data_IF_579843729327
#
_entry.id   IF_579843729327
#
_cell.length_a   1.000
_cell.length_b   1.000
_cell.length_c   1.000
_cell.angle_alpha   90.00
_cell.angle_beta   90.00
_cell.angle_gamma   90.00
#
_symmetry.space_group_name_H-M   'P 1'
#
loop_
_entity.id
_entity.type
_entity.pdbx_description
1 polymer ?
#
# COMPACT_ATOMS: atom_id res chain seq x y z
N UNK A 1 6.31 2.82 -1.45
CA UNK A 1 5.32 2.29 -1.18
C UNK A 1 4.04 3.17 -0.73
N UNK A 2 4.10 4.02 0.48
CA UNK A 2 3.46 5.14 1.21
C UNK A 2 2.30 6.02 0.07
N UNK A 3 3.69 6.38 -1.05
CA UNK A 3 3.53 7.86 -1.89
C UNK A 3 2.44 6.56 -2.92
N UNK A 4 2.09 5.93 -3.45
CA UNK A 4 1.60 5.32 -4.11
C UNK A 4 0.02 5.36 -3.55
N UNK A 5 -0.57 4.57 -2.04
CA UNK A 5 -1.41 4.81 -1.69
C UNK A 5 -2.00 6.45 -1.35
N UNK A 6 -0.84 6.92 -1.26
CA UNK A 6 -1.38 8.51 -0.97
C UNK A 6 -1.92 8.81 -1.81
N UNK A 7 -1.13 8.69 -3.55
CA UNK A 7 -1.79 9.28 -4.68
C UNK A 7 -2.81 8.85 -4.57
N UNK A 8 -3.20 7.54 -4.98
CA UNK A 8 -4.77 7.12 -5.16
C UNK A 8 -5.64 7.93 -4.37
N UNK A 9 -5.46 7.80 -2.79
CA UNK A 9 -6.15 8.44 -2.24
C UNK A 9 -6.81 9.44 -2.78
N UNK A 10 -5.62 10.39 -2.80
CA UNK A 10 -5.68 12.02 -3.43
C UNK A 10 -6.58 11.74 -4.97
N UNK A 11 -6.01 11.26 -5.47
CA UNK A 11 -6.39 11.65 -6.90
C UNK A 11 -7.26 10.55 -8.04
N UNK A 12 -7.57 9.52 -7.14
CA UNK A 12 -8.54 8.43 -7.34
C UNK A 12 -9.82 8.38 -6.44
N UNK A 13 -9.45 8.40 -5.14
CA UNK A 13 -10.74 8.22 -4.33
C UNK A 13 -11.23 9.03 -4.19
N UNK A 14 -10.45 10.66 -3.61
CA UNK A 14 -11.36 11.49 -3.32
C UNK A 14 -11.91 12.52 -4.70
N UNK A 15 -11.82 12.27 -5.79
CA UNK A 15 -12.33 12.61 -7.59
C UNK A 15 -13.38 11.49 -7.94
N UNK A 16 -13.43 10.18 -6.48
CA UNK A 16 -14.29 9.85 -6.86
C UNK A 16 -14.52 8.95 -8.48
N UNK A 17 -13.79 8.72 -8.90
CA UNK A 17 -13.62 8.18 -10.67
C UNK A 17 -13.77 6.79 -10.48
N UNK A 18 -14.36 5.93 -9.38
CA UNK A 18 -15.15 5.02 -9.67
C UNK A 18 -16.37 4.77 -8.78
N UNK A 19 -17.71 4.26 -9.44
CA UNK A 19 -18.91 3.94 -8.36
C UNK A 19 -18.74 3.53 -7.03
N UNK A 20 -17.49 2.87 -6.59
CA UNK A 20 -17.79 2.61 -5.27
C UNK A 20 -17.28 3.35 -4.10
N UNK A 21 -16.74 4.42 -4.88
CA UNK A 21 -15.57 6.36 -4.13
C UNK A 21 -17.09 6.94 -3.92
N UNK A 22 -18.17 6.37 -4.33
CA UNK A 22 -19.41 8.12 -4.07
C UNK A 22 -20.52 7.21 -3.17
N UNK A 23 -19.88 5.90 -2.63
CA UNK A 23 -20.74 5.35 -1.55
C UNK A 23 -20.40 5.39 -0.10
N UNK A 24 -20.59 5.48 1.06
CA UNK A 24 -20.15 5.76 2.34
C UNK A 24 -19.71 4.87 2.80
N UNK A 25 -18.27 4.71 3.73
CA UNK A 25 -17.67 6.15 3.86
C UNK A 25 -17.30 6.84 3.30
N UNK A 26 -17.15 8.17 3.02
CA UNK A 26 -16.80 9.08 2.45
C UNK A 26 -15.36 9.23 3.47
N UNK A 27 -14.22 8.72 2.96
CA UNK A 27 -13.19 9.59 4.31
C UNK A 27 -12.85 11.05 4.05
N UNK A 28 -12.48 11.54 5.19
CA UNK A 28 -11.61 12.95 5.13
C UNK A 28 -10.21 13.28 4.39
N UNK A 29 -9.91 14.12 4.24
CA UNK A 29 -8.55 13.96 4.19
C UNK A 29 -7.41 13.50 5.04
N UNK A 30 -7.85 13.60 6.26
CA UNK A 30 -6.57 13.25 7.23
C UNK A 30 -6.66 11.51 7.40
N UNK A 31 -7.95 11.28 7.30
CA UNK A 31 -8.10 9.83 7.54
C UNK A 31 -7.67 9.06 5.97
N UNK A 32 -7.86 9.34 4.88
CA UNK A 32 -6.99 9.01 3.43
C UNK A 32 -5.13 8.77 3.98
N UNK A 33 -5.20 10.51 4.18
CA UNK A 33 -3.53 10.05 4.52
C UNK A 33 -3.32 9.56 5.42
N UNK A 34 -4.15 8.89 7.01
CA UNK A 34 -3.61 7.95 7.69
C UNK A 34 -3.67 6.85 7.00
N UNK A 35 -4.92 6.53 6.40
CA UNK A 35 -4.69 5.02 6.06
C UNK A 35 -3.82 4.46 4.98
N UNK A 36 -3.15 5.55 4.11
CA UNK A 36 -2.39 5.37 3.47
C UNK A 36 -0.99 5.34 3.82
N UNK A 37 -0.32 5.61 5.21
CA UNK A 37 0.51 5.59 6.05
C UNK A 37 0.34 4.12 6.18
N UNK A 38 -1.10 3.93 7.20
CA UNK A 38 -1.24 2.52 7.28
C UNK A 38 -0.90 1.04 6.15
N UNK A 39 -1.59 1.63 5.31
CA UNK A 39 -1.19 0.57 4.31
C UNK A 39 0.48 0.46 3.66
N UNK A 40 0.45 1.40 3.78
CA UNK A 40 2.27 1.38 2.71
C UNK A 40 3.30 1.17 4.11
N UNK A 41 2.82 1.15 5.13
CA UNK A 41 3.81 0.59 6.32
C UNK A 41 3.83 -0.79 6.50
N UNK A 42 1.76 -1.39 6.90
CA UNK A 42 2.20 -2.50 6.01
C UNK A 42 2.81 -3.51 5.01
N UNK A 43 2.23 -2.76 4.03
CA UNK A 43 2.93 -3.84 2.40
C UNK A 43 4.17 -3.45 2.67
N UNK A 44 5.33 -2.20 3.42
CA UNK A 44 6.71 -2.08 3.27
C UNK A 44 7.03 -3.54 4.47
N UNK A 45 6.68 -3.38 5.37
CA UNK A 45 7.16 -4.78 6.49
C UNK A 45 6.62 -6.42 5.69
N UNK A 46 5.75 -6.16 5.11
CA UNK A 46 5.60 -7.47 4.89
C UNK A 46 6.32 -7.77 3.20
N UNK A 47 6.57 -6.63 2.42
CA UNK A 47 7.42 -6.95 1.42
C UNK A 47 9.40 -7.04 2.07
N UNK A 48 9.56 -6.89 2.76
CA UNK A 48 10.48 -6.69 3.68
C UNK A 48 10.74 -8.25 4.14
N UNK A 49 9.96 -8.40 4.88
CA UNK A 49 9.66 -9.82 5.64
C UNK A 49 10.00 -10.72 4.94
N UNK A 50 9.20 -10.85 3.44
CA UNK A 50 9.80 -11.69 2.85
C UNK A 50 10.87 -11.41 1.89
N UNK A 51 11.52 -10.55 1.76
CA UNK A 51 12.76 -10.61 0.94
C UNK A 51 13.67 -10.84 2.20
N UNK A 52 13.66 -10.57 3.51
CA UNK A 52 14.70 -11.03 4.65
C UNK A 52 14.27 -12.42 4.31
N UNK A 53 13.70 -13.12 4.38
CA UNK A 53 13.35 -14.66 4.45
C UNK A 53 14.11 -15.32 2.88
N UNK A 54 13.98 -14.63 1.58
CA UNK A 54 14.82 -15.05 1.16
C UNK A 54 15.92 -14.73 0.53
N UNK A 55 16.70 -13.61 1.11
CA UNK A 55 18.15 -13.07 0.83
C UNK A 55 19.00 -13.64 2.10
N UNK A 56 18.30 -13.29 3.30
CA UNK A 56 19.19 -13.15 4.94
C UNK A 56 19.49 -11.81 4.80
N UNK A 57 20.73 -12.06 5.39
CA UNK A 57 21.87 -11.14 5.21
C UNK A 57 22.31 -10.25 4.42
N UNK A 58 22.37 -10.86 3.06
CA UNK A 58 22.24 -10.46 1.72
C UNK A 58 20.89 -9.62 1.15
N UNK A 59 20.00 -9.03 1.77
CA UNK A 59 18.98 -8.62 1.40
C UNK A 59 19.58 -7.04 0.78
N UNK A 60 19.30 -6.93 0.08
CA UNK A 60 19.38 -5.45 -0.51
C UNK A 60 17.75 -4.37 -0.65
N UNK A 61 18.36 -3.15 -0.79
CA UNK A 61 17.00 -2.24 -0.52
C UNK A 61 16.66 -2.72 -1.98
N UNK A 62 16.98 -2.55 -3.01
CA UNK A 62 16.86 -3.36 -4.52
C UNK A 62 15.94 -4.24 -4.42
N UNK A 63 15.91 -5.53 -3.47
CA UNK A 63 15.44 -6.77 -3.52
C UNK A 63 14.14 -6.52 -2.84
N UNK A 64 13.59 -5.04 -2.17
CA UNK A 64 12.84 -5.31 -1.78
C UNK A 64 11.32 -5.11 -2.60
N UNK A 65 11.69 -4.49 -4.10
CA UNK A 65 10.31 -3.84 -4.97
C UNK A 65 10.15 -5.65 -5.77
N UNK A 66 10.69 -6.21 -5.41
CA UNK A 66 10.61 -7.63 -6.28
C UNK A 66 9.05 -8.71 -5.26
N UNK A 67 8.99 -7.76 -3.95
CA UNK A 67 7.79 -8.39 -3.45
C UNK A 67 6.80 -7.95 -3.42
N UNK A 68 6.50 -6.38 -3.41
CA UNK A 68 5.51 -5.73 -3.75
C UNK A 68 4.39 -6.06 -3.98
N UNK A 69 4.43 -6.88 -5.72
CA UNK A 69 2.99 -7.46 -5.72
C UNK A 69 2.14 -8.60 -5.07
N UNK A 70 3.26 -9.20 -4.56
CA UNK A 70 2.61 -10.58 -3.71
C UNK A 70 2.53 -10.08 -2.23
N UNK A 71 3.33 -9.39 -1.83
CA UNK A 71 2.55 -8.62 -0.52
C UNK A 71 1.23 -7.72 -0.71
N UNK A 72 1.47 -7.37 -1.92
CA UNK A 72 0.15 -6.76 -1.85
C UNK A 72 -0.92 -7.31 -2.10
N UNK A 73 -1.08 -8.05 -2.79
CA UNK A 73 -1.90 -9.91 -2.97
C UNK A 73 -2.42 -10.05 -1.90
N UNK A 74 -1.22 -10.27 -1.07
CA UNK A 74 -2.41 -10.95 0.27
C UNK A 74 -2.89 -10.30 1.32
N UNK A 75 -2.26 -8.86 1.25
CA UNK A 75 -3.08 -7.78 1.97
C UNK A 75 -4.19 -7.00 1.56
N UNK A 76 -4.67 -6.89 0.19
CA UNK A 76 -5.89 -6.38 -0.21
C UNK A 76 -6.34 -6.98 -1.23
N UNK A 77 -5.92 -8.17 -1.54
CA UNK A 77 -6.79 -8.72 -2.85
C UNK A 77 -7.57 -10.04 -1.85
N UNK A 78 -8.82 -9.93 -2.55
CA UNK A 78 -10.03 -10.69 -1.74
C UNK A 78 -10.44 -11.26 -2.82
#
# INVERSE_FOLDING_TARGET
MISTLLAWGTSAYKQQIWPGAKEPPILSDSQIKLLSVYGGCCLTKLSAAKAFKEYGRSMQTSDLHKFIYSSYKELFDV
#
